data_IF_929898658090
#
_entry.id   IF_929898658090
#
_cell.length_a   1.000
_cell.length_b   1.000
_cell.length_c   1.000
_cell.angle_alpha   90.00
_cell.angle_beta   90.00
_cell.angle_gamma   90.00
#
_symmetry.space_group_name_H-M   'P 1'
#
loop_
_entity.id
_entity.type
_entity.pdbx_description
1 polymer ?
#
# COMPACT_ATOMS: atom_id res chain seq x y z
N UNK A 1 -5.48 -20.73 12.63
CA UNK A 1 -4.21 -20.50 11.81
C UNK A 1 -3.56 -19.48 12.19
N UNK A 2 -2.15 -19.60 11.39
CA UNK A 2 -1.99 -18.40 12.08
C UNK A 2 -0.73 -17.15 10.85
N UNK A 3 -0.80 -16.18 10.81
CA UNK A 3 -0.23 -15.00 9.62
C UNK A 3 1.51 -15.48 9.93
N UNK A 4 2.13 -15.44 8.86
CA UNK A 4 3.23 -15.06 8.43
C UNK A 4 3.65 -14.22 7.38
N UNK A 5 4.61 -13.95 7.32
CA UNK A 5 5.27 -13.25 6.49
C UNK A 5 6.57 -13.39 6.15
N UNK A 6 7.59 -13.03 5.01
CA UNK A 6 8.37 -13.55 4.58
C UNK A 6 9.42 -11.86 4.36
N UNK A 7 10.62 -12.00 4.55
CA UNK A 7 11.68 -11.26 4.21
C UNK A 7 12.64 -11.54 3.69
N UNK A 8 13.42 -11.43 2.74
CA UNK A 8 14.50 -12.07 1.70
C UNK A 8 15.52 -10.81 1.62
N UNK A 9 16.38 -10.27 1.85
CA UNK A 9 17.42 -9.47 1.44
C UNK A 9 17.45 -9.37 -0.31
N UNK A 10 17.82 -10.97 -0.48
CA UNK A 10 18.63 -11.24 -1.50
C UNK A 10 19.75 -11.92 -1.67
N UNK A 11 20.58 -11.75 -0.28
CA UNK A 11 21.45 -12.21 0.45
C UNK A 11 22.72 -10.48 0.01
N UNK A 12 21.85 -9.29 0.20
CA UNK A 12 22.20 -7.78 -0.28
C UNK A 12 22.22 -7.47 1.34
N UNK A 13 22.85 -6.44 2.24
CA UNK A 13 22.93 -5.68 3.10
C UNK A 13 22.93 -4.46 2.97
N UNK A 14 22.26 -3.88 2.01
CA UNK A 14 21.82 -2.52 1.17
C UNK A 14 20.59 -2.11 2.37
N UNK A 15 20.85 -1.33 3.52
CA UNK A 15 19.45 -0.83 3.98
C UNK A 15 18.44 0.69 2.38
N UNK A 16 19.63 0.77 1.86
CA UNK A 16 19.10 2.01 0.54
C UNK A 16 17.77 0.98 -0.79
N UNK A 17 18.05 -0.30 -0.33
CA UNK A 17 16.95 -0.97 -1.43
C UNK A 17 15.54 -0.64 -1.56
N UNK A 18 14.85 -0.37 -2.32
CA UNK A 18 13.71 0.39 -2.37
C UNK A 18 12.80 -0.34 -2.85
N UNK A 19 12.97 -2.24 -3.00
CA UNK A 19 12.43 -3.01 -2.92
C UNK A 19 11.19 -2.48 -4.10
N UNK A 20 11.33 -2.22 -4.81
CA UNK A 20 9.97 -1.24 -5.81
C UNK A 20 9.17 -0.50 -5.50
N UNK A 21 9.79 0.70 -4.24
CA UNK A 21 8.91 1.50 -3.74
C UNK A 21 9.74 2.67 -4.62
N UNK A 22 8.68 3.83 -4.56
CA UNK A 22 9.17 5.05 -4.87
C UNK A 22 10.48 6.14 -4.08
N UNK A 23 10.65 5.32 -2.88
CA UNK A 23 12.19 4.93 -2.12
C UNK A 23 12.10 4.05 -1.30
N UNK A 24 13.89 4.15 -0.56
CA UNK A 24 13.39 2.87 0.58
C UNK A 24 13.46 3.49 1.89
N UNK A 25 12.61 4.26 2.03
CA UNK A 25 11.75 4.64 3.29
C UNK A 25 10.59 4.01 2.80
N UNK A 26 9.89 4.34 2.19
CA UNK A 26 8.66 3.24 2.04
C UNK A 26 8.88 1.93 1.94
N UNK A 27 9.46 1.77 1.79
CA UNK A 27 9.79 0.23 1.95
C UNK A 27 9.59 -0.57 3.29
N UNK A 28 10.63 0.17 4.31
CA UNK A 28 10.83 -0.18 5.19
C UNK A 28 8.88 0.40 6.10
N UNK A 29 8.33 1.62 6.11
CA UNK A 29 7.55 1.97 6.00
C UNK A 29 6.48 0.81 5.95
N UNK A 30 6.41 0.11 4.98
CA UNK A 30 5.17 -0.68 4.80
C UNK A 30 5.51 -2.10 5.35
N UNK A 31 6.52 -2.17 6.12
CA UNK A 31 6.72 -3.10 6.67
C UNK A 31 6.24 -2.87 7.91
N UNK A 32 6.98 -1.70 8.63
CA UNK A 32 6.40 -1.36 9.58
C UNK A 32 4.60 -0.99 9.71
N UNK A 33 3.73 -0.64 8.70
CA UNK A 33 2.57 -0.43 8.93
C UNK A 33 1.79 -2.26 8.71
N UNK A 34 2.37 -3.16 7.74
CA UNK A 34 2.06 -4.29 7.45
C UNK A 34 2.02 -5.40 8.92
N UNK A 35 3.35 -5.62 9.43
CA UNK A 35 3.36 -5.94 10.63
C UNK A 35 2.35 -5.52 11.84
N UNK A 36 2.52 -4.00 12.16
CA UNK A 36 1.75 -3.42 12.94
C UNK A 36 0.10 -3.86 12.88
N UNK A 37 -0.64 -3.91 11.33
CA UNK A 37 -1.87 -4.14 11.76
C UNK A 37 -2.33 -5.08 11.45
N UNK A 38 -1.04 -6.29 11.59
CA UNK A 38 -1.64 -7.75 11.43
C UNK A 38 -1.61 -8.02 12.83
N UNK A 39 -0.80 -7.64 13.60
CA UNK A 39 -0.81 -8.17 14.84
C UNK A 39 -2.17 -7.10 16.10
N UNK A 40 -2.40 -6.11 15.28
CA UNK A 40 -3.71 -5.90 15.98
C UNK A 40 -4.67 -5.93 15.45
N UNK A 41 -5.06 -7.36 14.46
CA UNK A 41 -5.82 -8.09 14.05
C UNK A 41 -5.78 -9.61 14.49
N UNK A 42 -4.35 -9.95 14.89
CA UNK A 42 -4.56 -11.26 14.32
C UNK A 42 -3.17 -12.04 15.95
N UNK A 43 -3.51 -12.74 16.33
CA UNK A 43 -3.11 -13.38 17.69
C UNK A 43 -1.46 -13.57 17.77
N UNK A 44 -1.30 -14.62 16.27
CA UNK A 44 -0.28 -15.09 16.23
C UNK A 44 0.16 -14.42 14.87
N UNK A 45 1.29 -13.85 14.19
CA UNK A 45 2.40 -13.19 13.57
C UNK A 45 3.33 -13.80 13.51
N UNK A 46 3.80 -14.77 12.51
CA UNK A 46 5.69 -14.78 12.65
C UNK A 46 5.59 -14.26 11.40
N UNK A 47 7.34 -13.93 12.03
CA UNK A 47 8.29 -13.64 10.50
C UNK A 47 9.62 -14.39 10.53
N UNK A 48 9.58 -14.78 9.00
CA UNK A 48 10.43 -15.77 8.57
C UNK A 48 11.22 -14.69 7.32
N UNK A 49 12.89 -14.54 7.93
CA UNK A 49 13.61 -13.57 7.37
C UNK A 49 15.18 -14.27 7.16
N UNK A 50 15.64 -13.70 7.22
CA UNK A 50 17.36 -13.51 6.76
C UNK A 50 17.93 -13.15 7.58
N UNK A 51 19.28 -13.01 8.18
CA UNK A 51 20.20 -12.03 8.74
C UNK A 51 20.05 -10.82 8.91
N UNK A 52 19.94 -10.64 7.55
CA UNK A 52 19.81 -8.69 7.39
C UNK A 52 18.65 -8.59 7.78
N UNK A 53 17.43 -9.18 7.01
CA UNK A 53 16.19 -8.38 7.59
C UNK A 53 16.00 -9.07 9.37
N UNK A 54 16.59 -10.45 10.18
CA UNK A 54 16.56 -9.61 11.36
C UNK A 54 16.98 -8.18 12.19
N UNK A 55 17.99 -8.06 11.50
CA UNK A 55 18.81 -6.96 12.00
C UNK A 55 18.41 -5.71 11.99
N UNK A 56 17.77 -5.48 10.32
CA UNK A 56 16.72 -3.99 10.51
C UNK A 56 15.34 -3.95 11.13
N UNK A 57 14.72 -5.27 10.99
CA UNK A 57 13.63 -5.17 11.01
C UNK A 57 12.77 -5.79 12.70
N UNK A 58 13.77 -6.28 13.38
CA UNK A 58 13.31 -7.01 14.60
C UNK A 58 14.57 -5.84 15.55
N UNK A 59 16.23 -5.60 15.34
CA UNK A 59 16.88 -5.10 16.23
C UNK A 59 16.71 -3.58 16.09
N UNK A 60 16.68 -3.29 14.63
CA UNK A 60 16.50 -1.80 15.03
C UNK A 60 15.55 -1.13 14.88
N UNK A 61 14.25 -1.63 14.00
CA UNK A 61 12.75 -1.42 13.86
C UNK A 61 12.10 -1.49 15.04
N UNK A 62 12.29 -2.97 15.58
CA UNK A 62 11.42 -3.63 16.91
C UNK A 62 10.20 -3.99 16.16
N UNK A 63 9.78 -4.27 15.22
CA UNK A 63 8.75 -4.90 14.66
C UNK A 63 8.07 -5.87 15.72
N UNK A 64 6.87 -5.65 16.17
CA UNK A 64 6.20 -6.39 17.13
C UNK A 64 5.43 -8.25 16.47
N UNK A 65 6.45 -8.96 15.92
CA UNK A 65 6.16 -10.02 15.32
C UNK A 65 6.23 -10.83 16.64
N UNK A 66 5.01 -11.55 16.69
CA UNK A 66 5.40 -13.03 17.38
C UNK A 66 6.59 -14.25 17.36
N UNK A 67 6.59 -13.99 17.01
CA UNK A 67 8.03 -14.91 16.64
C UNK A 67 8.46 -14.75 15.70
N UNK A 68 9.68 -14.85 15.57
CA UNK A 68 10.82 -14.67 14.29
C UNK A 68 11.86 -16.02 13.83
N UNK A 69 11.60 -16.24 12.80
CA UNK A 69 12.76 -17.38 12.38
C UNK A 69 13.84 -17.07 11.08
N UNK A 70 14.44 -17.01 11.42
CA UNK A 70 16.46 -16.66 10.62
C UNK A 70 16.57 -17.93 9.99
N UNK A 71 16.05 -18.15 8.68
CA UNK A 71 16.41 -19.33 8.13
C UNK A 71 16.48 -18.87 6.65
N UNK A 72 16.32 -17.71 6.11
CA UNK A 72 16.35 -17.67 4.73
C UNK A 72 17.67 -17.29 3.97
N UNK A 73 18.75 -17.52 5.03
CA UNK A 73 19.88 -17.33 4.57
C UNK A 73 19.95 -18.21 3.50
N UNK A 74 19.42 -19.70 4.08
CA UNK A 74 19.28 -21.09 3.06
C UNK A 74 18.74 -20.92 1.44
N UNK A 75 18.42 -19.93 1.08
CA UNK A 75 18.69 -19.32 -0.18
C UNK A 75 19.35 -18.27 -0.97
N UNK A 76 20.46 -17.97 -0.28
CA UNK A 76 21.38 -17.17 -0.48
C UNK A 76 21.85 -17.36 -2.17
N UNK A 77 21.85 -18.41 -2.19
CA UNK A 77 22.27 -18.91 -3.53
C UNK A 77 21.84 -18.67 -4.42
N UNK A 78 20.29 -18.41 -4.51
CA UNK A 78 19.01 -18.24 -5.71
C UNK A 78 20.02 -16.64 -6.07
N UNK A 79 19.27 -16.37 -7.24
CA UNK A 79 19.50 -15.12 -8.11
C UNK A 79 18.75 -14.01 -7.34
N UNK A 80 19.34 -12.66 -6.61
CA UNK A 80 18.83 -11.89 -5.97
C UNK A 80 17.47 -11.50 -6.43
N UNK A 81 17.06 -11.35 -7.31
CA UNK A 81 15.88 -11.31 -8.25
C UNK A 81 14.85 -11.93 -8.03
N UNK A 82 14.80 -13.34 -7.29
CA UNK A 82 13.80 -14.57 -7.40
C UNK A 82 12.97 -14.14 -6.18
N UNK A 83 13.20 -12.88 -5.86
CA UNK A 83 11.88 -12.89 -4.66
C UNK A 83 10.97 -14.18 -4.29
N UNK A 84 10.25 -14.82 -4.70
CA UNK A 84 9.18 -15.52 -4.57
C UNK A 84 10.29 -16.83 -3.71
N UNK A 85 11.23 -17.22 -4.12
CA UNK A 85 11.58 -18.86 -3.43
C UNK A 85 11.60 -18.45 -1.94
N UNK A 86 11.62 -17.33 -1.32
CA UNK A 86 12.09 -16.18 -0.01
C UNK A 86 10.49 -17.29 0.51
N UNK A 87 9.24 -16.62 -0.08
CA UNK A 87 8.03 -17.34 0.20
C UNK A 87 7.33 -18.66 0.13
N UNK A 88 8.40 -19.32 -1.19
CA UNK A 88 7.63 -20.60 -1.32
C UNK A 88 8.89 -21.38 -0.18
N UNK A 89 10.21 -20.88 0.49
CA UNK A 89 10.76 -21.59 1.29
C UNK A 89 10.05 -21.90 2.70
N UNK A 90 9.31 -20.74 2.66
CA UNK A 90 8.80 -20.25 3.84
C UNK A 90 7.30 -21.47 4.07
N UNK A 91 6.84 -21.34 3.11
CA UNK A 91 5.20 -22.40 2.73
C UNK A 91 6.13 -23.82 2.96
N UNK A 92 7.20 -24.04 2.74
CA UNK A 92 7.35 -25.00 2.67
C UNK A 92 8.07 -25.72 3.76
N UNK A 93 8.19 -25.10 4.88
CA UNK A 93 8.93 -24.98 6.27
C UNK A 93 7.92 -25.29 7.42
N UNK A 94 6.21 -24.97 7.14
CA UNK A 94 5.15 -24.66 7.78
C UNK A 94 4.51 -26.60 7.69
N UNK A 95 4.04 -26.58 9.04
CA UNK A 95 3.60 -28.00 9.64
C UNK A 95 2.07 -27.83 10.35
N UNK A 96 1.81 -26.87 10.35
CA UNK A 96 0.40 -26.10 10.53
C UNK A 96 -0.46 -25.28 10.00
N UNK A 97 -1.49 -25.39 10.06
CA UNK A 97 -2.35 -24.31 9.04
C UNK A 97 -1.69 -22.65 9.25
N UNK A 98 -1.50 -22.12 7.82
CA UNK A 98 -1.19 -20.79 7.89
C UNK A 98 -1.73 -20.32 6.73
N UNK A 99 -1.34 -18.64 7.05
CA UNK A 99 -1.73 -17.77 6.10
C UNK A 99 -0.29 -16.69 5.69
N UNK A 100 -0.20 -17.02 4.64
CA UNK A 100 0.82 -15.86 4.15
C UNK A 100 0.49 -14.37 3.94
N UNK A 101 1.20 -13.58 4.28
CA UNK A 101 0.28 -11.69 4.04
C UNK A 101 1.62 -11.36 2.92
N UNK A 102 1.82 -10.67 2.45
CA UNK A 102 2.41 -10.00 1.76
C UNK A 102 3.21 -8.88 2.63
N UNK A 103 4.14 -8.01 2.61
CA UNK A 103 4.83 -6.78 3.32
C UNK A 103 4.22 -5.31 2.91
N UNK A 104 3.06 -5.68 1.71
CA UNK A 104 3.01 -4.74 0.92
C UNK A 104 1.51 -4.95 1.29
N UNK A 105 0.65 -5.63 1.54
CA UNK A 105 -0.62 -5.83 2.48
C UNK A 105 -0.83 -5.18 3.77
N UNK A 106 -1.86 -4.36 3.79
CA UNK A 106 -2.83 -3.92 4.87
C UNK A 106 -3.80 -4.41 5.24
N UNK A 107 -4.27 -4.32 6.70
CA UNK A 107 -5.54 -4.73 6.51
C UNK A 107 -6.35 -4.24 7.78
N UNK A 108 -8.00 -4.14 8.41
CA UNK A 108 -8.12 -3.29 9.25
C UNK A 108 -9.26 -4.40 10.22
N UNK A 109 -8.81 -5.72 9.63
CA UNK A 109 -9.87 -6.63 10.36
C UNK A 109 -8.91 -7.89 10.04
N UNK A 110 -9.44 -9.22 10.90
CA UNK A 110 -9.06 -10.86 10.76
C UNK A 110 -9.44 -11.17 9.30
N UNK A 111 -7.91 -11.54 8.55
CA UNK A 111 -7.81 -12.05 7.31
C UNK A 111 -8.33 -13.56 7.46
N UNK A 112 -7.64 -14.20 8.62
CA UNK A 112 -8.42 -15.45 9.55
C UNK A 112 -9.35 -15.62 9.58
N UNK A 113 -10.87 -15.10 10.15
CA UNK A 113 -11.72 -15.74 10.72
C UNK A 113 -12.69 -16.37 9.92
N UNK A 114 -12.75 -15.64 8.52
CA UNK A 114 -13.56 -16.42 7.33
C UNK A 114 -13.47 -17.41 6.81
N UNK A 115 -11.75 -17.76 6.68
CA UNK A 115 -11.50 -19.19 5.97
C UNK A 115 -10.94 -20.04 7.46
N UNK A 116 -11.26 -19.49 8.29
CA UNK A 116 -11.13 -21.01 9.67
C UNK A 116 -10.85 -22.91 8.86
N UNK A 117 -11.90 -22.77 7.72
CA UNK A 117 -12.41 -24.16 7.60
C UNK A 117 -12.23 -24.22 6.44
N UNK A 118 -11.16 -23.17 5.18
CA UNK A 118 -10.41 -23.11 4.51
C UNK A 118 -9.07 -24.17 4.19
N UNK A 119 -9.08 -25.07 2.97
CA UNK A 119 -7.78 -26.03 2.72
C UNK A 119 -7.12 -24.94 2.00
N UNK A 120 -7.20 -24.27 0.71
CA UNK A 120 -6.60 -23.06 0.27
C UNK A 120 -7.23 -21.71 0.04
N UNK A 121 -6.41 -20.86 0.26
CA UNK A 121 -7.03 -19.30 0.41
C UNK A 121 -6.05 -18.98 -0.51
N UNK A 122 -6.46 -17.93 -1.17
CA UNK A 122 -5.43 -16.88 -2.28
C UNK A 122 -6.55 -15.17 -2.25
N UNK A 123 -5.63 -14.36 -2.30
CA UNK A 123 -6.13 -13.32 -2.58
C UNK A 123 -7.11 -13.15 -3.48
N UNK A 124 -6.78 -13.52 -4.60
CA UNK A 124 -8.05 -13.36 -6.08
C UNK A 124 -7.72 -14.04 -7.15
N UNK A 125 -8.44 -14.40 -7.81
CA UNK A 125 -8.63 -14.89 -9.28
C UNK A 125 -7.62 -13.86 -10.27
N UNK A 126 -6.54 -14.32 -11.35
CA UNK A 126 -6.18 -13.46 -11.86
C UNK A 126 -6.05 -13.50 -13.53
N UNK A 127 -6.78 -13.47 -14.27
CA UNK A 127 -7.11 -13.68 -16.11
C UNK A 127 -5.29 -13.40 -16.44
N UNK A 128 -4.71 -14.11 -17.11
CA UNK A 128 -3.34 -13.94 -17.51
C UNK A 128 -3.82 -13.93 -18.94
N UNK A 129 -3.13 -12.60 -19.45
CA UNK A 129 -3.30 -11.71 -20.15
C UNK A 129 -2.66 -11.41 -21.28
N UNK A 130 -2.42 -10.88 -22.65
CA UNK A 130 -0.99 -10.69 -23.10
C UNK A 130 0.12 -10.40 -22.47
N UNK A 131 -0.32 -9.29 -21.19
CA UNK A 131 1.19 -9.21 -20.77
C UNK A 131 2.04 -10.70 -19.95
N UNK A 132 1.29 -11.56 -19.49
CA UNK A 132 1.92 -13.03 -19.10
C UNK A 132 2.24 -13.79 -19.76
N UNK A 133 1.43 -13.51 -21.27
CA UNK A 133 1.85 -14.00 -22.62
C UNK A 133 2.93 -13.87 -23.16
N UNK A 134 3.39 -12.36 -23.28
CA UNK A 134 4.41 -11.99 -23.71
C UNK A 134 5.82 -11.83 -22.63
N UNK A 135 5.72 -12.00 -21.55
CA UNK A 135 6.59 -12.61 -20.60
C UNK A 135 7.25 -14.31 -20.83
N UNK A 136 5.81 -15.09 -21.07
CA UNK A 136 6.41 -16.09 -20.91
C UNK A 136 6.68 -16.82 -22.36
N UNK A 137 6.80 -15.68 -23.71
CA UNK A 137 7.68 -15.86 -24.65
C UNK A 137 9.09 -15.98 -24.83
N UNK A 138 9.66 -14.89 -23.71
CA UNK A 138 10.97 -14.62 -23.62
C UNK A 138 11.55 -15.41 -22.52
N UNK A 139 10.58 -16.30 -21.60
CA UNK A 139 11.44 -16.98 -20.76
C UNK A 139 11.43 -18.64 -21.44
N UNK A 140 10.00 -18.87 -21.58
CA UNK A 140 10.16 -20.46 -22.21
C UNK A 140 11.04 -20.83 -22.62
N UNK A 141 11.24 -19.96 -24.11
CA UNK A 141 12.74 -21.00 -24.95
C UNK A 141 14.16 -21.17 -24.16
N UNK A 142 14.01 -20.68 -23.15
CA UNK A 142 15.24 -20.61 -22.26
C UNK A 142 15.12 -21.72 -21.35
N UNK A 143 13.99 -22.81 -20.86
CA UNK A 143 14.10 -23.73 -19.70
C UNK A 143 14.16 -24.89 -20.12
N UNK A 144 14.88 -25.72 -19.52
CA UNK A 144 15.22 -26.98 -19.70
C UNK A 144 13.95 -27.64 -18.84
N UNK A 145 13.67 -27.20 -18.49
CA UNK A 145 12.66 -28.03 -17.96
C UNK A 145 11.17 -27.25 -17.63
N UNK A 146 9.89 -27.81 -17.59
CA UNK A 146 8.29 -27.32 -17.55
C UNK A 146 7.63 -28.50 -16.66
N UNK A 147 7.02 -28.03 -15.48
CA UNK A 147 6.26 -28.60 -15.02
C UNK A 147 5.41 -29.44 -15.12
N UNK A 148 4.28 -30.43 -15.48
CA UNK A 148 3.08 -31.25 -16.00
C UNK A 148 1.96 -30.03 -16.11
N UNK A 149 1.81 -29.68 -14.82
CA UNK A 149 1.12 -28.40 -14.57
C UNK A 149 0.84 -27.18 -15.46
N UNK A 150 2.05 -26.79 -15.90
CA UNK A 150 2.08 -25.72 -17.15
C UNK A 150 1.91 -26.07 -18.46
N UNK A 151 1.99 -27.49 -18.78
CA UNK A 151 1.78 -27.25 -19.97
C UNK A 151 0.42 -27.44 -20.72
N UNK A 152 -0.74 -26.56 -19.74
CA UNK A 152 -2.09 -26.53 -20.88
C UNK A 152 -1.79 -24.85 -20.47
N UNK A 153 -1.03 -24.38 -19.83
CA UNK A 153 -1.03 -23.07 -19.80
C UNK A 153 0.26 -22.67 -20.95
N UNK A 154 0.77 -23.32 -21.43
CA UNK A 154 1.95 -23.29 -22.47
C UNK A 154 1.52 -23.39 -24.18
N UNK A 155 0.65 -24.13 -23.92
CA UNK A 155 -0.10 -24.82 -25.40
C UNK A 155 -1.58 -23.76 -25.48
N UNK A 156 -1.77 -22.71 -24.60
CA UNK A 156 -2.99 -21.07 -24.39
C UNK A 156 -4.05 -22.21 -24.85
N UNK A 157 -4.10 -23.61 -23.56
CA UNK A 157 -5.92 -23.91 -23.17
C UNK A 157 -5.94 -23.60 -21.38
N UNK A 158 -5.08 -22.38 -21.24
CA UNK A 158 -5.51 -22.00 -19.21
C UNK A 158 -4.78 -20.83 -19.98
N UNK A 159 -5.74 -19.98 -19.15
CA UNK A 159 -5.84 -18.39 -19.30
C UNK A 159 -6.05 -17.87 -17.97
N UNK A 160 -5.56 -18.26 -16.89
CA UNK A 160 -5.75 -18.01 -15.26
C UNK A 160 -4.72 -18.11 -14.35
N UNK A 161 -4.41 -17.44 -13.30
CA UNK A 161 -3.52 -17.50 -12.41
C UNK A 161 -4.08 -17.03 -11.34
N UNK A 162 -3.37 -16.27 -10.02
CA UNK A 162 -3.68 -16.16 -8.32
C UNK A 162 -2.84 -15.28 -8.32
N UNK A 163 -3.35 -13.75 -7.81
CA UNK A 163 -2.82 -13.14 -7.15
C UNK A 163 -2.63 -13.72 -5.68
N UNK A 164 -1.50 -13.44 -5.11
CA UNK A 164 -0.68 -13.84 -3.57
C UNK A 164 -0.63 -13.19 -2.40
N UNK A 165 -1.03 -12.10 -2.90
CA UNK A 165 -0.82 -10.69 -2.00
C UNK A 165 -1.37 -11.59 -0.23
N UNK A 166 -1.94 -12.51 -0.14
CA UNK A 166 -2.57 -13.58 0.73
C UNK A 166 -2.25 -14.77 -0.03
N UNK A 167 -1.94 -15.80 0.88
CA UNK A 167 -2.05 -17.12 0.60
C UNK A 167 -1.76 -18.64 1.43
N UNK A 168 -2.35 -19.25 1.82
CA UNK A 168 -2.33 -20.42 2.73
C UNK A 168 -3.73 -21.04 3.12
N UNK A 169 -3.80 -21.72 3.96
CA UNK A 169 -4.69 -22.43 4.36
C UNK A 169 -4.83 -24.06 5.36
N UNK A 170 -5.44 -24.78 5.40
CA UNK A 170 -5.38 -25.86 6.54
C UNK A 170 -4.78 -27.24 5.95
N UNK A 171 -4.59 -26.96 4.11
CA UNK A 171 -4.18 -28.27 3.33
C UNK A 171 -2.35 -28.16 3.49
N UNK A 172 -1.78 -28.54 4.72
CA UNK A 172 -0.41 -28.49 4.71
C UNK A 172 0.33 -29.28 3.87
N UNK A 173 -0.52 -30.20 3.86
CA UNK A 173 0.30 -31.29 2.53
C UNK A 173 0.47 -30.88 1.11
N UNK A 174 -0.76 -30.41 0.96
CA UNK A 174 -1.00 -29.62 -0.53
C UNK A 174 0.28 -28.59 -0.62
N UNK A 175 0.62 -27.80 0.52
CA UNK A 175 1.57 -26.93 0.41
C UNK A 175 3.18 -27.15 0.14
N UNK A 176 3.53 -28.70 0.99
CA UNK A 176 4.63 -29.67 1.04
C UNK A 176 4.59 -29.99 -0.48
N UNK A 177 3.32 -30.32 -1.23
CA UNK A 177 3.94 -31.05 -2.63
C UNK A 177 4.07 -29.63 -3.45
N UNK A 178 3.07 -28.73 -3.24
CA UNK A 178 3.59 -27.64 -4.65
C UNK A 178 5.02 -26.83 -4.52
N UNK A 179 5.21 -26.46 -2.77
CA UNK A 179 6.80 -26.48 -2.76
C UNK A 179 7.85 -27.07 -3.91
N UNK A 180 7.61 -28.29 -3.57
CA UNK A 180 8.47 -29.52 -3.85
C UNK A 180 8.42 -28.90 -5.54
N UNK A 181 7.39 -29.19 -6.19
CA UNK A 181 7.45 -29.18 -7.63
C UNK A 181 7.84 -27.49 -8.21
N UNK A 182 7.43 -26.61 -7.09
CA UNK A 182 8.09 -25.28 -7.58
C UNK A 182 9.59 -24.79 -7.38
N UNK A 183 10.12 -25.80 -6.28
CA UNK A 183 11.32 -25.57 -6.43
C UNK A 183 12.05 -26.28 -7.31
N UNK A 184 11.57 -27.97 -7.44
CA UNK A 184 12.18 -28.52 -8.76
C UNK A 184 12.35 -27.55 -10.30
N UNK A 185 11.29 -27.03 -9.93
CA UNK A 185 11.14 -25.81 -11.69
C UNK A 185 11.75 -24.80 -11.77
N UNK A 186 12.79 -24.41 -10.41
CA UNK A 186 13.49 -23.40 -10.27
C UNK A 186 15.08 -23.81 -10.23
N UNK A 187 15.23 -24.88 -9.47
CA UNK A 187 16.30 -26.11 -9.34
C UNK A 187 16.94 -26.41 -10.64
N UNK A 188 16.01 -27.28 -11.54
CA UNK A 188 15.98 -27.65 -13.06
C UNK A 188 16.60 -27.01 -13.92
N UNK A 189 16.18 -25.86 -13.71
CA UNK A 189 17.00 -24.60 -14.66
C UNK A 189 17.42 -23.68 -14.39
N UNK A 190 18.36 -24.18 -12.88
CA UNK A 190 19.69 -23.37 -13.25
C UNK A 190 20.23 -22.80 -13.88
N UNK A 191 20.66 -23.93 -14.95
CA UNK A 191 21.39 -23.49 -16.30
C UNK A 191 20.92 -22.63 -16.63
N UNK A 192 19.34 -21.97 -16.61
CA UNK A 192 18.71 -20.64 -17.38
C UNK A 192 18.69 -19.40 -17.01
N UNK A 193 19.19 -19.46 -15.26
CA UNK A 193 18.69 -18.28 -14.28
C UNK A 193 19.13 -17.21 -15.29
N UNK A 194 20.39 -17.37 -16.00
CA UNK A 194 21.25 -15.81 -16.51
C UNK A 194 20.55 -15.48 -17.86
N UNK A 195 20.03 -16.01 -18.08
CA UNK A 195 19.20 -15.99 -19.51
C UNK A 195 17.30 -15.51 -19.11
N UNK A 196 17.20 -15.87 -18.40
CA UNK A 196 15.87 -15.60 -18.00
C UNK A 196 15.42 -14.04 -17.49
N UNK A 197 14.74 -13.06 -17.86
CA UNK A 197 14.21 -12.24 -16.48
C UNK A 197 14.25 -13.13 -15.01
N UNK A 198 14.28 -12.80 -14.39
CA UNK A 198 14.73 -13.45 -12.95
C UNK A 198 13.00 -12.60 -12.12
N UNK A 199 13.04 -11.61 -11.85
CA UNK A 199 11.25 -10.74 -11.73
C UNK A 199 10.57 -11.25 -12.26
N UNK A 200 10.70 -11.85 -13.64
CA UNK A 200 9.44 -12.13 -14.30
C UNK A 200 8.85 -13.33 -13.74
N UNK A 201 10.07 -13.94 -13.70
CA UNK A 201 10.13 -15.45 -13.35
C UNK A 201 9.15 -16.48 -12.38
N UNK A 202 9.10 -15.37 -11.27
CA UNK A 202 8.87 -15.28 -9.94
C UNK A 202 7.55 -15.60 -10.36
N UNK A 203 6.76 -15.69 -11.07
CA UNK A 203 4.96 -15.52 -11.04
C UNK A 203 4.73 -16.55 -11.67
N UNK A 204 5.24 -17.18 -12.59
CA UNK A 204 5.70 -18.81 -13.21
C UNK A 204 5.52 -20.18 -12.09
N UNK A 205 6.43 -19.49 -11.25
CA UNK A 205 7.01 -20.64 -10.28
C UNK A 205 6.08 -20.35 -9.13
N UNK A 206 5.37 -19.23 -8.32
CA UNK A 206 5.01 -19.16 -7.74
C UNK A 206 3.15 -19.23 -7.66
N UNK A 207 2.72 -17.87 -8.25
CA UNK A 207 1.31 -17.91 -8.80
C UNK A 207 0.46 -18.96 -9.47
N UNK A 208 1.14 -18.87 -10.93
CA UNK A 208 0.59 -19.84 -11.98
C UNK A 208 0.91 -21.17 -11.51
N UNK A 209 2.19 -21.91 -11.27
CA UNK A 209 2.11 -22.88 -10.52
C UNK A 209 1.19 -23.57 -9.63
N UNK A 210 1.01 -22.72 -8.61
CA UNK A 210 0.23 -23.15 -7.44
C UNK A 210 -1.40 -23.15 -8.13
N UNK A 211 -1.65 -22.41 -9.10
CA UNK A 211 -3.16 -22.44 -9.64
C UNK A 211 -3.40 -23.34 -10.40
N UNK A 212 -2.43 -23.62 -11.09
CA UNK A 212 -2.30 -25.07 -11.85
C UNK A 212 -2.16 -26.62 -11.22
N UNK A 213 -1.54 -26.08 -10.46
CA UNK A 213 -1.53 -27.46 -9.34
C UNK A 213 -2.71 -27.58 -8.45
N UNK A 214 -3.19 -26.58 -7.65
CA UNK A 214 -5.01 -26.61 -7.49
C UNK A 214 -5.88 -27.23 -8.54
N UNK A 215 -5.91 -26.63 -9.80
CA UNK A 215 -6.84 -27.19 -10.49
C UNK A 215 -6.35 -29.00 -10.89
N UNK A 216 -4.90 -29.22 -11.22
CA UNK A 216 -4.82 -30.77 -11.08
C UNK A 216 -5.06 -31.59 -10.05
N UNK A 217 -5.21 -30.83 -8.65
CA UNK A 217 -5.23 -31.69 -7.80
C UNK A 217 -7.32 -31.64 -7.29
N UNK A 218 -8.00 -30.77 -8.06
CA UNK A 218 -9.03 -30.05 -7.45
C UNK A 218 -9.07 -29.97 -6.45
N UNK A 219 -8.39 -29.02 -5.66
CA UNK A 219 -8.39 -28.63 -4.63
C UNK A 219 -9.31 -27.20 -4.96
N UNK A 220 -10.23 -27.31 -4.03
CA UNK A 220 -10.74 -26.09 -3.27
C UNK A 220 -10.20 -24.79 -3.19
N UNK A 221 -10.50 -23.90 -3.84
CA UNK A 221 -9.90 -22.35 -3.66
C UNK A 221 -11.08 -21.97 -3.16
N UNK A 222 -10.49 -20.90 -1.74
CA UNK A 222 -11.53 -19.88 -1.08
C UNK A 222 -10.60 -18.87 -2.14
N UNK A 223 -11.50 -17.27 -2.20
CA UNK A 223 -10.64 -16.47 -2.54
C UNK A 223 -10.91 -14.92 -1.91
N UNK A 224 -10.15 -14.55 -0.79
CA UNK A 224 -10.50 -13.41 -0.36
C UNK A 224 -11.26 -12.17 -1.53
N UNK A 225 -11.14 -12.13 -2.57
CA UNK A 225 -11.76 -11.50 -3.15
C UNK A 225 -13.11 -12.18 -4.70
N UNK A 226 -13.96 -12.34 -4.88
CA UNK A 226 -14.28 -13.63 -5.33
C UNK A 226 -14.82 -13.21 -6.76
N UNK A 227 -14.52 -11.78 -6.40
CA UNK A 227 -14.75 -11.20 -8.18
C UNK A 227 -13.47 -11.26 -9.18
N UNK A 228 -13.56 -11.29 -10.20
CA UNK A 228 -12.49 -11.72 -11.01
C UNK A 228 -12.29 -10.18 -11.53
N UNK A 229 -10.61 -9.66 -11.07
CA UNK A 229 -10.69 -8.29 -11.03
C UNK A 229 -10.05 -8.43 -13.06
N UNK A 230 -10.50 -7.85 -14.03
CA UNK A 230 -9.37 -8.07 -15.46
C UNK A 230 -7.89 -7.22 -14.94
N UNK A 231 -7.29 -8.14 -15.23
CA UNK A 231 -5.42 -7.75 -14.92
C UNK A 231 -5.46 -6.15 -15.14
N UNK A 232 -4.04 -5.78 -14.09
CA UNK A 232 -4.46 -3.99 -13.65
C UNK A 232 -5.44 -3.11 -13.63
N UNK A 233 -6.60 -3.77 -13.03
CA UNK A 233 -7.94 -3.19 -12.55
C UNK A 233 -7.96 -3.36 -11.46
N UNK A 234 -6.98 -3.18 -10.67
CA UNK A 234 -6.79 -3.34 -9.03
C UNK A 234 -7.21 -2.01 -8.35
N UNK A 235 -8.49 -1.42 -8.88
CA UNK A 235 -9.74 -0.11 -8.51
C UNK A 235 -9.71 -0.57 -6.63
N UNK A 236 -9.23 0.81 -6.51
CA UNK A 236 -9.41 1.03 -4.67
C UNK A 236 -8.45 -0.17 -3.81
N UNK A 237 -7.36 -1.06 -4.54
CA UNK A 237 -6.91 -1.27 -3.38
C UNK A 237 -4.88 -0.67 -2.87
N UNK A 238 -5.07 0.65 -3.39
CA UNK A 238 -5.09 1.75 -2.61
C UNK A 238 -5.26 3.22 -2.29
N UNK A 239 -6.64 2.88 -2.14
CA UNK A 239 -7.57 3.71 -1.33
C UNK A 239 -7.23 4.10 -0.12
N UNK A 240 -5.99 4.63 0.18
CA UNK A 240 -5.37 4.25 1.51
C UNK A 240 -6.39 5.29 2.58
N UNK A 241 -6.72 6.62 1.62
CA UNK A 241 -7.66 7.71 1.84
C UNK A 241 -9.26 6.91 2.72
N UNK A 242 -9.80 5.56 2.48
CA UNK A 242 -11.25 5.16 2.36
C UNK A 242 -10.57 4.37 4.17
N UNK A 243 -9.53 4.37 4.49
CA UNK A 243 -9.23 3.51 5.22
C UNK A 243 -9.90 4.04 6.93
N UNK A 244 -10.03 3.54 8.03
CA UNK A 244 -10.47 2.21 8.32
C UNK A 244 -11.58 1.00 7.72
N UNK A 245 -12.44 2.26 6.98
CA UNK A 245 -13.97 1.65 6.05
C UNK A 245 -13.43 0.91 5.08
N UNK A 246 -12.85 1.07 4.58
CA UNK A 246 -11.79 -0.18 3.60
C UNK A 246 -10.86 -0.94 4.34
N UNK A 247 -11.02 -2.17 4.70
CA UNK A 247 -10.67 -2.81 5.59
C UNK A 247 -9.10 -3.74 4.81
N UNK A 248 -9.05 -3.41 3.79
CA UNK A 248 -7.88 -4.38 2.76
C UNK A 248 -7.04 -3.23 2.00
N UNK A 249 -6.00 -3.26 1.73
CA UNK A 249 -5.21 -2.43 0.62
C UNK A 249 -3.84 -3.60 0.64
N UNK A 250 -3.68 -3.24 -0.72
CA UNK A 250 -2.41 -4.07 -1.35
C UNK A 250 -1.90 -3.19 -2.41
N UNK A 251 -0.30 -2.60 -2.33
CA UNK A 251 -0.04 -1.75 -2.78
C UNK A 251 0.88 -2.62 -3.89
N UNK A 252 0.36 -3.18 -4.85
CA UNK A 252 1.00 -3.89 -5.74
C UNK A 252 1.40 -3.06 -6.99
N UNK A 253 2.73 -3.12 -7.15
CA UNK A 253 2.91 -2.94 -8.88
C UNK A 253 3.26 -0.86 -8.71
N UNK A 254 2.42 -0.59 -9.74
CA UNK A 254 2.72 1.18 -10.02
C UNK A 254 2.49 2.02 -8.48
N UNK A 255 1.38 1.46 -7.88
CA UNK A 255 0.92 2.09 -6.85
C UNK A 255 2.10 2.09 -5.42
N UNK A 256 3.22 1.32 -5.51
CA UNK A 256 4.37 1.73 -5.05
C UNK A 256 4.89 2.65 -5.16
N UNK A 257 4.82 3.40 -6.51
CA UNK A 257 5.73 4.36 -6.88
C UNK A 257 5.16 5.46 -6.89
N UNK A 258 3.69 5.68 -6.49
CA UNK A 258 2.62 6.77 -6.40
C UNK A 258 3.14 7.60 -4.73
N UNK A 259 3.83 8.22 -5.30
CA UNK A 259 4.02 9.59 -4.38
C UNK A 259 2.83 9.93 -3.32
N UNK A 260 1.57 9.87 -3.74
CA UNK A 260 0.80 10.11 -2.97
C UNK A 260 0.01 9.10 -1.95
N UNK A 261 0.10 8.25 -2.68
CA UNK A 261 -0.24 6.46 -2.22
C UNK A 261 0.99 6.39 -0.55
N UNK A 262 1.96 6.63 -0.98
CA UNK A 262 3.14 6.59 -0.21
C UNK A 262 3.06 7.68 1.03
N UNK A 263 2.69 8.74 0.79
CA UNK A 263 3.14 10.10 1.87
C UNK A 263 1.53 9.16 2.71
N UNK A 264 0.24 9.14 1.85
CA UNK A 264 -0.63 8.89 3.11
C UNK A 264 -0.62 7.18 3.98
N UNK A 265 0.32 6.59 3.86
CA UNK A 265 0.85 5.63 4.07
C UNK A 265 1.88 5.92 5.26
N UNK A 266 2.75 7.24 4.89
CA UNK A 266 3.56 8.03 5.81
C UNK A 266 2.56 8.38 6.84
N UNK A 267 2.14 8.78 6.45
CA UNK A 267 1.00 10.10 7.47
C UNK A 267 0.41 9.00 9.04
N UNK A 268 0.11 7.89 7.54
CA UNK A 268 -0.65 7.03 8.85
C UNK A 268 -0.12 6.36 10.13
N UNK A 269 1.19 6.00 9.65
CA UNK A 269 2.55 5.84 10.63
C UNK A 269 2.91 6.72 11.54
N UNK A 270 2.72 7.72 11.25
CA UNK A 270 3.60 9.02 12.00
C UNK A 270 2.38 9.03 13.18
N UNK A 271 0.83 9.04 12.90
CA UNK A 271 -0.05 9.14 13.75
C UNK A 271 -0.38 7.79 14.55
N UNK A 272 -0.10 6.92 14.10
CA UNK A 272 -0.74 5.29 14.84
C UNK A 272 0.35 4.44 15.35
N UNK A 273 1.42 4.89 14.93
CA UNK A 273 2.52 4.34 15.69
C UNK A 273 3.73 4.78 15.00
N UNK A 274 3.43 6.30 16.08
CA UNK A 274 4.61 6.94 15.81
C UNK A 274 6.02 6.43 16.31
N UNK A 275 6.34 5.88 17.19
CA UNK A 275 7.69 5.41 18.09
C UNK A 275 8.18 4.05 16.81
N UNK A 276 7.37 3.73 15.97
CA UNK A 276 8.24 3.02 14.82
C UNK A 276 8.28 4.08 14.02
N UNK A 277 7.97 4.82 13.39
CA UNK A 277 8.16 5.83 12.50
C UNK A 277 9.57 6.51 13.06
N UNK A 278 9.79 7.00 14.41
CA UNK A 278 10.94 7.78 14.97
C UNK A 278 12.35 6.20 14.94
N UNK A 279 11.92 5.16 15.34
CA UNK A 279 13.09 4.03 15.22
C UNK A 279 13.52 4.27 13.75
N UNK A 280 12.43 4.18 12.73
CA UNK A 280 13.10 4.78 11.16
C UNK A 280 13.53 5.60 11.04
N UNK A 281 13.40 6.53 11.64
CA UNK A 281 13.81 8.23 11.45
C UNK A 281 15.32 8.13 11.76
N UNK A 282 15.64 7.39 13.10
CA UNK A 282 17.05 7.04 13.49
C UNK A 282 18.25 6.19 13.00
N UNK A 283 16.89 5.43 12.08
CA UNK A 283 18.23 4.48 11.33
C UNK A 283 18.48 5.18 10.23
N UNK A 284 17.59 5.73 9.75
CA UNK A 284 17.92 6.81 8.08
C UNK A 284 18.82 8.00 9.03
N UNK A 285 18.89 8.61 10.02
CA UNK A 285 20.07 9.72 10.01
C UNK A 285 21.55 8.34 10.71
N UNK A 286 21.27 7.40 11.34
CA UNK A 286 22.52 6.28 11.06
C UNK A 286 23.39 6.30 9.92
N UNK A 287 22.15 6.06 9.29
CA UNK A 287 22.72 5.67 7.52
C UNK A 287 23.38 6.08 6.71
N UNK A 288 22.49 7.38 6.69
CA UNK A 288 22.86 8.69 5.87
C UNK A 288 23.81 9.45 6.69
N UNK A 289 24.58 9.60 7.62
CA UNK A 289 24.95 10.17 8.42
C UNK A 289 25.00 11.79 8.88
N UNK A 290 23.75 12.48 8.83
CA UNK A 290 22.56 13.33 8.69
C UNK A 290 21.70 13.50 9.64
N UNK A 291 21.76 14.59 10.81
CA UNK A 291 20.50 14.65 11.15
C UNK A 291 19.08 15.39 11.09
N UNK A 292 18.72 14.88 10.11
CA UNK A 292 17.46 15.57 9.80
C UNK A 292 16.23 14.65 9.95
N UNK A 293 15.77 13.55 10.14
CA UNK A 293 14.74 12.81 10.46
C UNK A 293 14.21 13.19 11.79
N UNK A 294 12.80 12.90 11.54
CA UNK A 294 12.01 12.89 13.23
C UNK A 294 12.09 11.55 13.93
N UNK A 295 13.21 11.93 14.87
CA UNK A 295 13.45 10.63 15.78
C UNK A 295 12.75 10.91 17.18
N UNK A 296 11.88 11.83 17.16
CA UNK A 296 11.37 11.87 18.71
C UNK A 296 9.90 11.51 18.75
N UNK A 297 9.04 11.45 17.62
CA UNK A 297 8.07 11.00 17.51
C UNK A 297 7.12 9.92 18.86
N UNK A 298 6.24 10.23 19.41
CA UNK A 298 5.76 9.30 20.22
C UNK A 298 4.00 10.00 20.47
N UNK A 299 3.71 9.05 21.07
CA UNK A 299 2.26 9.40 21.30
C UNK A 299 1.62 10.40 21.92
N UNK A 300 2.39 11.36 22.86
CA UNK A 300 2.32 12.71 23.52
C UNK A 300 2.00 13.31 22.81
N UNK A 301 3.56 13.66 21.95
CA UNK A 301 3.73 14.43 21.11
C UNK A 301 2.89 15.13 19.81
N UNK A 302 2.28 13.34 19.58
CA UNK A 302 1.43 13.49 18.00
C UNK A 302 0.40 14.01 18.52
N UNK A 303 -0.07 13.88 20.03
CA UNK A 303 -1.69 14.81 20.64
C UNK A 303 -0.95 15.93 20.78
N UNK A 304 -0.50 16.75 21.32
CA UNK A 304 0.62 17.98 21.28
C UNK A 304 0.25 18.54 20.18
N UNK A 305 0.84 18.33 19.08
CA UNK A 305 1.20 18.42 17.97
C UNK A 305 -0.53 18.78 17.35
N UNK A 306 -0.84 17.91 16.87
CA UNK A 306 -2.31 17.46 16.56
C UNK A 306 -3.51 18.81 17.48
N UNK A 307 -3.07 19.07 18.27
CA UNK A 307 -3.86 20.15 19.70
C UNK A 307 -3.52 21.24 19.24
N UNK A 308 -2.33 21.54 18.72
CA UNK A 308 -1.83 23.16 18.49
C UNK A 308 -1.70 23.37 17.33
N UNK A 309 -2.60 22.32 16.17
CA UNK A 309 -3.10 22.55 15.06
C UNK A 309 -3.90 22.88 14.91
N UNK A 310 -5.14 22.32 15.80
CA UNK A 310 -6.43 22.39 15.75
C UNK A 310 -6.87 23.89 16.35
N UNK A 311 -6.07 24.21 16.93
CA UNK A 311 -5.74 25.80 17.79
C UNK A 311 -5.32 26.58 16.95
N UNK A 312 -4.62 26.15 16.13
CA UNK A 312 -4.08 27.34 14.92
C UNK A 312 -5.29 27.26 13.96
N UNK A 313 -5.75 26.56 13.37
CA UNK A 313 -6.99 26.61 12.29
C UNK A 313 -8.37 26.81 13.13
N UNK A 314 -8.96 27.17 14.32
CA UNK A 314 -9.65 27.98 15.22
C UNK A 314 -9.36 29.27 15.22
N UNK A 315 -8.34 29.51 15.17
CA UNK A 315 -7.52 31.53 15.04
C UNK A 315 -7.08 31.70 13.52
N UNK A 316 -7.25 31.07 12.54
CA UNK A 316 -6.68 30.97 11.25
C UNK A 316 -5.28 31.96 11.48
N UNK A 317 -4.26 31.35 12.21
CA UNK A 317 -3.13 31.73 12.14
C UNK A 317 -1.90 31.13 12.56
N UNK A 318 -1.30 30.43 11.67
CA UNK A 318 -0.52 29.02 11.74
C UNK A 318 0.83 29.70 12.07
N UNK A 319 1.37 28.85 13.14
CA UNK A 319 2.74 28.69 13.48
C UNK A 319 3.58 28.03 11.84
N UNK A 320 4.89 28.33 11.62
CA UNK A 320 5.82 28.33 11.03
C UNK A 320 6.39 26.88 11.36
N UNK A 321 6.80 26.97 12.81
CA UNK A 321 7.40 25.83 13.63
C UNK A 321 6.76 24.52 13.11
N UNK A 322 7.17 23.86 12.71
CA UNK A 322 6.56 22.05 12.35
C UNK A 322 4.92 22.26 11.77
N UNK A 323 5.17 23.56 10.55
CA UNK A 323 3.58 23.60 10.23
C UNK A 323 3.27 21.98 8.98
N UNK A 324 4.34 21.81 9.11
CA UNK A 324 3.81 20.78 6.80
C UNK A 324 3.89 18.93 8.36
N UNK A 325 4.53 19.13 9.83
CA UNK A 325 3.98 18.16 10.67
C UNK A 325 2.83 18.07 11.07
N UNK A 326 2.58 19.14 11.80
CA UNK A 326 1.28 19.44 12.26
C UNK A 326 0.54 19.16 11.51
N UNK A 327 0.09 19.79 9.96
CA UNK A 327 -0.84 19.33 9.26
C UNK A 327 -0.69 17.91 9.05
N UNK A 328 0.18 17.33 8.37
CA UNK A 328 -0.10 15.79 7.79
C UNK A 328 -0.56 14.66 8.95
N UNK A 329 0.17 15.46 10.25
CA UNK A 329 -0.87 14.28 11.18
C UNK A 329 -2.03 14.78 11.66
N UNK A 330 -2.60 16.11 11.54
CA UNK A 330 -3.99 16.45 11.48
C UNK A 330 -4.79 16.21 9.97
N UNK A 331 -4.35 16.02 8.90
CA UNK A 331 -4.72 15.85 7.94
C UNK A 331 -5.83 14.07 7.68
N UNK A 332 -4.91 12.83 8.87
CA UNK A 332 -5.42 11.47 8.38
C UNK A 332 -6.84 11.13 8.72
N UNK A 333 -7.70 11.35 9.50
CA UNK A 333 -9.43 11.40 9.51
C UNK A 333 -9.87 12.48 8.60
N UNK A 334 -9.48 13.30 7.92
CA UNK A 334 -10.22 14.63 7.52
C UNK A 334 -11.24 13.84 6.40
N UNK A 335 -10.38 12.96 5.43
CA UNK A 335 -11.21 12.46 4.45
C UNK A 335 -13.05 11.80 5.02
N UNK A 336 -12.33 11.52 6.05
CA UNK A 336 -13.77 10.47 6.54
C UNK A 336 -14.38 11.24 7.06
N UNK A 337 -14.11 12.64 8.11
CA UNK A 337 -14.94 13.47 8.40
C UNK A 337 -15.54 14.05 7.97
N UNK A 338 -15.27 14.43 6.81
CA UNK A 338 -16.04 15.13 5.58
C UNK A 338 -16.94 14.61 4.97
N UNK A 339 -17.11 12.77 5.05
CA UNK A 339 -17.89 11.98 4.17
C UNK A 339 -19.07 12.10 5.09
N UNK A 340 -18.72 11.78 6.52
CA UNK A 340 -19.89 12.21 7.73
C UNK A 340 -20.73 13.08 7.97
N UNK A 341 -19.74 14.59 7.46
CA UNK A 341 -20.60 15.58 7.45
C UNK A 341 -21.31 15.87 6.34
N UNK A 342 -20.64 15.52 5.03
CA UNK A 342 -22.00 15.18 3.71
C UNK A 342 -22.75 13.94 3.87
N UNK A 343 -23.02 13.35 5.30
CA UNK A 343 -24.00 11.97 5.03
C UNK A 343 -24.74 12.56 5.87
N UNK A 344 -24.85 13.42 7.29
CA UNK A 344 -25.34 13.74 8.47
C UNK A 344 -26.51 15.30 7.89
N UNK A 345 -25.51 15.50 6.62
CA UNK A 345 -26.00 17.43 6.31
C UNK A 345 -25.44 18.03 7.55
N UNK A 346 -24.48 18.08 8.31
CA UNK A 346 -23.72 18.58 9.29
C UNK A 346 -23.25 19.64 8.49
N UNK A 347 -23.34 21.66 9.13
CA UNK A 347 -22.41 21.85 8.62
C UNK A 347 -20.78 22.21 9.35
N UNK A 348 -19.94 22.67 8.66
CA UNK A 348 -18.57 22.84 9.38
C UNK A 348 -17.72 23.61 8.77
N UNK A 349 -17.19 24.35 9.28
CA UNK A 349 -15.99 25.20 9.01
C UNK A 349 -14.78 24.52 8.17
N UNK A 350 -14.59 25.31 7.28
CA UNK A 350 -13.52 24.92 6.19
C UNK A 350 -12.31 26.22 6.21
N UNK A 351 -11.11 25.90 6.34
CA UNK A 351 -10.08 26.80 6.10
C UNK A 351 -8.82 26.19 5.20
N UNK A 352 -8.99 27.31 4.35
CA UNK A 352 -7.02 27.20 3.65
C UNK A 352 -6.17 27.32 4.17
N UNK A 353 -5.23 26.17 3.45
CA UNK A 353 -4.05 26.24 4.51
C UNK A 353 -2.92 26.90 3.77
N UNK A 354 -1.67 27.09 5.14
CA UNK A 354 -0.06 27.31 4.19
C UNK A 354 0.45 26.05 3.07
N UNK A 355 1.48 26.21 2.71
CA UNK A 355 1.92 25.38 2.49
C UNK A 355 2.03 24.68 0.88
N UNK A 356 1.68 25.62 0.08
CA UNK A 356 1.36 25.47 -1.47
C UNK A 356 1.68 26.74 -2.06
N UNK A 357 2.27 27.23 -3.23
CA UNK A 357 1.96 27.94 -4.20
C UNK A 357 1.30 28.45 -5.49
N UNK A 358 0.87 29.52 -5.46
CA UNK A 358 0.37 29.19 -7.09
C UNK A 358 1.17 30.17 -7.83
N UNK A 359 1.11 29.08 -8.84
CA UNK A 359 1.81 29.17 -10.26
C UNK A 359 0.97 29.77 -11.38
N UNK A 360 0.71 31.20 -11.70
CA UNK A 360 0.15 31.50 -12.79
C UNK A 360 0.95 31.44 -14.09
N UNK A 361 0.52 30.71 -15.02
CA UNK A 361 0.71 30.74 -16.55
C UNK A 361 -0.17 31.66 -17.58
N UNK A 362 0.86 31.81 -18.38
CA UNK A 362 0.48 33.48 -19.08
C UNK A 362 0.08 32.20 -20.55
N UNK A 363 0.20 31.33 -20.86
CA UNK A 363 -0.47 30.51 -21.91
C UNK A 363 -0.99 29.23 -21.16
N UNK A 364 -0.88 28.49 -20.30
CA UNK A 364 -1.56 27.20 -19.68
C UNK A 364 -2.45 27.62 -18.67
N UNK A 365 -2.97 26.46 -18.28
CA UNK A 365 -3.95 26.50 -16.94
C UNK A 365 -2.92 26.60 -15.56
N UNK A 366 -3.25 27.65 -14.70
CA UNK A 366 -3.08 28.17 -13.83
C UNK A 366 -2.58 26.83 -12.72
N UNK A 367 -1.44 26.78 -11.78
CA UNK A 367 -1.32 25.29 -10.77
C UNK A 367 -1.38 26.00 -9.98
N UNK A 368 -1.20 25.43 -8.88
CA UNK A 368 -0.36 25.10 -7.27
C UNK A 368 0.28 24.11 -7.25
N UNK A 369 1.45 24.47 -6.18
CA UNK A 369 2.50 23.93 -6.05
C UNK A 369 2.37 23.78 -4.54
N UNK A 370 2.05 22.25 -4.49
CA UNK A 370 1.92 21.31 -2.73
C UNK A 370 3.07 21.03 -2.25
N UNK A 371 3.81 21.96 -1.27
CA UNK A 371 4.86 21.04 -0.22
C UNK A 371 4.55 20.19 0.93
N UNK A 372 5.34 19.04 1.04
CA UNK A 372 5.03 18.10 2.15
C UNK A 372 6.35 17.60 2.52
N UNK A 373 6.29 17.30 3.44
CA UNK A 373 7.33 16.41 4.78
C UNK A 373 7.74 15.19 3.53
N UNK A 374 9.05 14.97 3.28
CA UNK A 374 10.00 14.26 3.11
C UNK A 374 8.95 13.47 1.55
N UNK A 375 8.34 14.70 0.87
CA UNK A 375 8.10 13.96 -0.47
C UNK A 375 8.25 14.88 -1.12
N UNK A 376 8.61 14.84 -2.58
CA UNK A 376 8.47 15.97 -3.67
C UNK A 376 7.50 16.59 -3.51
N UNK A 377 7.44 18.07 -4.51
CA UNK A 377 6.60 18.77 -4.75
C UNK A 377 5.27 18.63 -5.90
N UNK A 378 3.98 18.57 -5.43
CA UNK A 378 3.10 18.01 -6.31
C UNK A 378 2.19 19.12 -6.40
N UNK A 379 2.59 18.86 -8.23
CA UNK A 379 1.33 20.04 -8.61
C UNK A 379 -0.01 19.58 -9.18
N UNK A 380 -1.26 20.52 -8.88
CA UNK A 380 -2.27 20.77 -9.27
C UNK A 380 -2.71 21.55 -10.09
N UNK A 381 -2.96 20.89 -11.19
CA UNK A 381 -3.91 22.13 -12.26
C UNK A 381 -4.60 22.11 -11.76
N UNK A 382 -5.20 23.83 -12.07
CA UNK A 382 -6.62 24.07 -11.36
C UNK A 382 -7.67 24.48 -12.53
N UNK A 383 -8.86 24.22 -12.12
CA UNK A 383 -10.18 24.62 -13.43
C UNK A 383 -10.42 25.77 -13.01
N UNK A 384 -11.58 26.64 -13.41
CA UNK A 384 -12.50 27.66 -13.14
C UNK A 384 -12.95 27.71 -12.01
N UNK A 385 -13.21 26.44 -11.83
CA UNK A 385 -13.77 25.82 -10.02
C UNK A 385 -13.27 26.20 -9.19
N UNK A 386 -11.89 25.84 -9.08
CA UNK A 386 -10.58 25.25 -8.51
C UNK A 386 -10.33 26.96 -7.96
N UNK A 387 -10.13 27.79 -9.35
CA UNK A 387 -10.20 29.39 -9.00
C UNK A 387 -10.96 29.91 -7.92
N UNK A 388 -12.33 29.78 -8.60
CA UNK A 388 -13.46 30.39 -7.47
C UNK A 388 -13.10 29.56 -6.02
N UNK A 389 -13.15 28.61 -5.88
CA UNK A 389 -12.66 28.32 -4.41
C UNK A 389 -11.42 28.90 -4.05
N UNK A 390 -10.28 28.84 -4.33
CA UNK A 390 -9.26 29.31 -3.59
C UNK A 390 -9.38 30.85 -3.24
N UNK A 391 -10.39 31.36 -4.40
CA UNK A 391 -10.73 32.92 -3.58
C UNK A 391 -11.33 33.11 -2.53
N UNK A 392 -13.14 32.29 -2.73
CA UNK A 392 -14.07 32.12 -1.79
C UNK A 392 -13.10 31.73 -0.33
N UNK A 393 -12.34 30.61 -0.12
CA UNK A 393 -11.58 30.66 0.53
C UNK A 393 -10.63 31.40 1.22
N UNK A 394 -10.28 32.30 0.90
CA UNK A 394 -9.21 33.28 1.42
C UNK A 394 -9.50 33.87 2.74
N UNK A 395 -10.88 33.11 3.34
CA UNK A 395 -11.08 33.54 4.65
C UNK A 395 -11.88 32.22 5.32
N UNK A 396 -11.89 31.92 6.58
CA UNK A 396 -12.56 30.64 6.99
C UNK A 396 -14.17 30.64 7.11
N UNK A 397 -14.79 29.94 6.20
CA UNK A 397 -16.20 29.74 5.75
C UNK A 397 -16.89 28.24 6.28
N UNK A 398 -18.12 28.61 6.22
CA UNK A 398 -18.70 27.08 6.46
C UNK A 398 -19.43 26.93 5.40
N UNK A 399 -19.57 25.44 5.29
CA UNK A 399 -19.82 24.30 3.86
C UNK A 399 -21.00 25.14 3.52
N UNK A 400 -21.89 25.59 4.64
CA UNK A 400 -23.50 25.75 3.94
C UNK A 400 -22.84 27.49 3.42
N UNK A 401 -21.95 28.32 3.64
CA UNK A 401 -22.23 29.39 3.02
C UNK A 401 -21.71 29.66 1.81
N UNK A 402 -20.53 28.52 1.37
CA UNK A 402 -19.86 28.28 0.49
C UNK A 402 -20.57 27.57 -0.86
N UNK A 403 -21.40 26.91 -0.33
CA UNK A 403 -22.81 26.27 -1.49
C UNK A 403 -23.72 27.21 -1.72
N UNK A 404 -23.86 27.96 -0.84
CA UNK A 404 -24.87 29.75 -1.30
C UNK A 404 -24.17 30.22 -2.12
N UNK A 405 -22.71 30.71 -2.26
CA UNK A 405 -21.72 31.53 -2.82
C UNK A 405 -21.48 30.86 -4.58
N UNK A 406 -21.13 29.25 -4.30
CA UNK A 406 -20.83 29.12 -5.45
C UNK A 406 -22.07 28.50 -6.65
N UNK A 407 -23.30 28.49 -5.77
CA UNK A 407 -24.41 28.32 -6.49
C UNK A 407 -25.03 30.12 -7.22
N UNK A 408 -24.67 31.15 -6.99
CA UNK A 408 -24.46 32.61 -7.64
C UNK A 408 -23.83 32.88 -8.90
N UNK A 409 -22.65 31.56 -8.79
CA UNK A 409 -22.11 31.36 -10.43
C UNK A 409 -22.71 30.42 -11.41
N UNK A 410 -23.69 29.78 -11.20
CA UNK A 410 -24.66 29.18 -12.05
C UNK A 410 -25.05 30.16 -12.82
N UNK A 411 -25.03 29.73 -14.64
CA UNK A 411 -25.93 30.43 -15.30
C UNK A 411 -27.39 29.95 -15.49
N UNK A 412 -27.65 28.65 -14.89
CA UNK A 412 -29.23 28.24 -14.54
C UNK A 412 -29.01 28.09 -13.26
N UNK A 413 -30.90 28.21 -13.14
CA UNK A 413 -30.99 27.47 -11.70
C UNK A 413 -31.90 26.52 -11.40
N UNK A 414 -31.70 25.73 -12.20
CA UNK A 414 -32.57 24.49 -12.47
C UNK A 414 -32.35 23.21 -11.19
N UNK A 415 -33.09 22.42 -11.25
CA UNK A 415 -32.53 21.56 -9.97
C UNK A 415 -31.52 20.59 -10.25
N UNK A 416 -31.16 20.55 -11.13
CA UNK A 416 -30.31 19.52 -11.76
C UNK A 416 -29.15 20.15 -12.03
N UNK A 417 -28.70 21.47 -13.06
CA UNK A 417 -27.90 21.81 -12.51
C UNK A 417 -27.33 22.12 -10.90
N UNK A 418 -28.22 22.38 -10.01
CA UNK A 418 -27.68 22.76 -8.80
C UNK A 418 -27.17 21.70 -8.16
N UNK A 419 -28.39 20.55 -8.26
CA UNK A 419 -27.42 18.93 -7.80
C UNK A 419 -26.09 18.54 -8.72
N UNK A 420 -25.88 18.77 -9.43
CA UNK A 420 -24.57 18.55 -10.39
C UNK A 420 -23.44 19.50 -9.26
N UNK A 421 -23.67 20.72 -9.67
CA UNK A 421 -22.54 21.78 -8.95
C UNK A 421 -22.25 21.12 -7.55
N UNK A 422 -23.41 21.33 -6.69
CA UNK A 422 -23.28 20.14 -5.10
C UNK A 422 -22.40 18.77 -5.22
N UNK A 423 -22.57 18.52 -6.18
CA UNK A 423 -21.52 16.87 -5.68
C UNK A 423 -20.23 17.55 -6.66
N UNK A 424 -19.98 17.95 -7.41
CA UNK A 424 -18.71 18.89 -7.82
C UNK A 424 -18.18 19.78 -6.81
N UNK A 425 -18.81 20.20 -5.86
CA UNK A 425 -18.27 21.02 -4.79
C UNK A 425 -17.93 20.15 -3.66
N UNK A 426 -18.62 18.98 -3.23
CA UNK A 426 -18.54 17.98 -2.30
C UNK A 426 -16.95 17.48 -2.91
N UNK A 427 -16.88 16.91 -4.03
CA UNK A 427 -16.15 15.93 -4.90
C UNK A 427 -14.97 17.03 -4.85
N UNK A 428 -14.39 18.62 -5.15
CA UNK A 428 -13.36 19.46 -5.06
C UNK A 428 -13.21 19.33 -3.47
N UNK A 429 -13.83 19.68 -2.67
CA UNK A 429 -13.68 19.61 -1.38
C UNK A 429 -12.98 18.23 -0.75
N UNK A 430 -13.32 17.12 -0.89
CA UNK A 430 -12.45 16.07 -0.97
C UNK A 430 -11.47 15.78 -1.57
N UNK A 431 -10.91 16.39 -3.04
CA UNK A 431 -9.74 16.36 -3.41
C UNK A 431 -8.76 17.26 -2.36
N UNK A 432 -9.22 18.32 -2.22
CA UNK A 432 -8.44 19.12 -1.30
C UNK A 432 -8.01 19.07 -0.15
N UNK A 433 -9.00 18.10 0.62
CA UNK A 433 -8.35 17.46 1.51
C UNK A 433 -7.17 16.44 1.47
N UNK A 434 -7.13 15.55 0.53
CA UNK A 434 -6.58 14.72 0.12
C UNK A 434 -5.13 15.70 0.16
N UNK A 435 -5.15 16.41 -0.99
CA UNK A 435 -3.59 17.34 -1.36
C UNK A 435 -3.16 18.35 0.06
N UNK A 436 -4.46 18.57 1.12
CA UNK A 436 -3.91 19.26 2.00
C UNK A 436 -3.83 20.44 1.95
N UNK A 437 -4.86 20.98 0.92
CA UNK A 437 -5.33 22.32 0.30
C UNK A 437 -5.95 23.03 0.87
N UNK A 438 -6.91 22.61 1.58
CA UNK A 438 -7.87 22.80 3.25
C UNK A 438 -7.60 21.68 4.19
N UNK A 439 -8.25 22.01 5.53
CA UNK A 439 -8.81 21.39 6.28
C UNK A 439 -10.07 22.11 6.89
N UNK A 440 -10.26 21.30 7.72
CA UNK A 440 -12.30 21.34 7.99
C UNK A 440 -12.03 21.37 9.67
N UNK A 441 -13.32 21.52 10.44
CA UNK A 441 -13.37 21.63 12.14
C UNK A 441 -14.98 22.14 12.02
N UNK A 442 -15.60 21.45 12.96
CA UNK A 442 -17.02 22.08 13.78
C UNK A 442 -16.64 22.62 14.46
#
# INVERSE_FOLDING_TARGET
MKVIQSFWSGNQNNFDNSGGWYSYRYHWMSWILSCHQLIKYHNDVELYTDKFGYEILIEKLKLPYTKVHVILDEVNDYPKDFWAIAKVKTFQKQNEPFLHVDGDVFVWNSLTDQFKNSNLVVQSMEVTDMYYRNIWKDIYPELVYLPEELQKFHIDQSNISYNMGIVGGNNVNFFKNYCKKSIEFVDANKVSWSRINGLHFNVFFEQLLLCKYAESMKQEVNFLFPEKPVDNEYFGFADFHKVPDKTYLHLLGNYKKEPVICKFMENYIMRFYPESYANLGALINEFNEIDSEIEILNPEIVQELMNEFQAELRNDSFDSNQFLLKRDLYSVDLYKKINVFFKENQDFKIVKLNGFELKESASDQNSIVIEELNSPFREYILDELDEILLEELNIPVSYVHLAETIKEYLEDDDEESVNEISELLKTKLKNYIKLKIISIYN
#
